data_IF_826115911923
#
_entry.id   IF_826115911923
#
_cell.length_a   1.000
_cell.length_b   1.000
_cell.length_c   1.000
_cell.angle_alpha   90.00
_cell.angle_beta   90.00
_cell.angle_gamma   90.00
#
_symmetry.space_group_name_H-M   'P 1'
#
loop_
_entity.id
_entity.type
_entity.pdbx_description
1 polymer ?
#
# COMPACT_ATOMS: atom_id res chain seq x y z
N UNK A 1 -20.46 -0.97 6.49
CA UNK A 1 -21.66 -0.84 8.10
C UNK A 1 -20.97 0.40 8.56
N UNK A 2 -21.72 2.08 8.82
CA UNK A 2 -21.23 3.23 9.42
C UNK A 2 -21.51 3.06 10.58
N UNK A 3 -20.28 3.07 11.59
CA UNK A 3 -21.34 3.60 13.48
C UNK A 3 -20.51 4.93 13.79
N UNK A 4 -21.39 5.68 13.71
CA UNK A 4 -21.05 7.14 14.54
C UNK A 4 -20.81 6.74 15.98
N UNK A 5 -19.70 7.30 16.38
CA UNK A 5 -19.82 7.34 18.03
C UNK A 5 -19.62 8.83 18.08
N UNK A 6 -20.40 8.98 19.28
CA UNK A 6 -20.06 10.55 19.70
C UNK A 6 -19.32 10.53 20.96
N UNK A 7 -18.09 11.71 20.90
CA UNK A 7 -17.20 11.88 21.80
C UNK A 7 -17.62 13.50 22.25
N UNK A 8 -17.73 13.58 24.11
CA UNK A 8 -17.60 15.09 24.31
C UNK A 8 -16.34 15.13 24.96
N UNK A 9 -15.79 16.08 24.53
CA UNK A 9 -14.64 16.83 25.47
C UNK A 9 -14.56 17.17 26.29
N UNK A 10 -14.16 16.49 27.35
CA UNK A 10 -14.43 16.70 29.14
C UNK A 10 -13.79 18.57 28.99
N UNK A 11 -13.14 19.10 28.39
CA UNK A 11 -12.56 20.39 28.91
C UNK A 11 -12.94 21.45 28.01
N UNK A 12 -14.00 21.07 27.24
CA UNK A 12 -14.23 22.26 26.09
C UNK A 12 -15.91 22.06 25.80
N UNK A 13 -16.78 20.62 26.45
CA UNK A 13 -17.87 20.79 26.15
C UNK A 13 -18.28 20.36 25.03
N UNK A 14 -17.49 20.48 24.07
CA UNK A 14 -17.98 20.45 22.41
C UNK A 14 -17.66 18.88 21.97
N UNK A 15 -19.17 18.75 21.25
CA UNK A 15 -19.12 17.49 21.21
C UNK A 15 -19.04 17.29 19.48
N UNK A 16 -18.01 16.30 19.51
CA UNK A 16 -18.18 15.79 18.37
C UNK A 16 -17.98 14.06 17.27
N UNK A 17 -18.26 14.26 16.57
CA UNK A 17 -18.62 13.00 15.81
C UNK A 17 -17.14 12.49 14.90
N UNK A 18 -16.72 11.28 15.66
CA UNK A 18 -16.15 10.85 14.73
C UNK A 18 -16.70 9.40 13.99
N UNK A 19 -16.60 9.49 12.70
CA UNK A 19 -17.11 8.50 11.60
C UNK A 19 -15.58 7.40 11.88
N UNK A 20 -15.57 6.35 12.16
CA UNK A 20 -15.18 5.09 11.76
C UNK A 20 -15.55 4.75 10.33
N UNK A 21 -14.57 5.02 9.74
CA UNK A 21 -15.46 4.16 8.31
C UNK A 21 -14.63 2.63 8.52
N UNK A 22 -15.69 1.66 8.97
CA UNK A 22 -15.53 0.53 8.55
C UNK A 22 -15.04 0.11 7.19
N UNK A 23 -13.82 0.01 7.01
CA UNK A 23 -13.66 -0.50 5.56
C UNK A 23 -13.97 -2.15 5.15
N UNK A 24 -15.04 -1.95 4.87
CA UNK A 24 -15.28 -3.71 4.55
C UNK A 24 -14.90 -3.92 3.34
N UNK A 25 -13.18 -4.09 2.66
CA UNK A 25 -12.70 -4.72 1.84
C UNK A 25 -11.93 -5.91 2.07
N UNK A 26 -12.47 -6.62 2.39
CA UNK A 26 -11.82 -7.85 2.55
C UNK A 26 -11.82 -8.86 1.21
N UNK A 27 -10.87 -8.43 0.05
CA UNK A 27 -10.44 -9.74 -0.51
C UNK A 27 -9.07 -10.28 0.09
N UNK A 28 -9.71 -11.22 1.16
CA UNK A 28 -8.75 -11.71 1.65
C UNK A 28 -8.20 -13.02 0.93
N UNK A 29 -6.93 -13.03 0.86
CA UNK A 29 -6.16 -13.91 0.29
C UNK A 29 -5.25 -13.75 -1.25
N UNK A 30 -5.53 -12.91 -1.43
CA UNK A 30 -5.00 -12.67 -2.82
C UNK A 30 -3.40 -12.45 -2.72
N UNK A 31 -2.65 -12.71 -3.03
CA UNK A 31 -1.04 -12.89 -2.91
C UNK A 31 -0.37 -11.85 -4.48
N UNK A 32 0.64 -11.06 -4.01
CA UNK A 32 1.48 -10.52 -5.03
C UNK A 32 2.94 -10.50 -4.79
N UNK A 33 4.29 -10.09 -4.89
CA UNK A 33 5.11 -9.83 -5.02
C UNK A 33 5.81 -8.72 -6.10
N UNK A 34 6.26 -7.71 -5.39
CA UNK A 34 6.27 -6.33 -6.39
C UNK A 34 8.32 -6.33 -6.46
N UNK A 35 8.48 -6.53 -7.47
CA UNK A 35 10.00 -5.84 -7.26
C UNK A 35 10.71 -5.33 -8.66
N UNK A 36 11.65 -4.72 -8.33
CA UNK A 36 12.11 -3.32 -9.30
C UNK A 36 12.85 -4.25 -10.27
N UNK A 37 13.06 -3.51 -11.01
CA UNK A 37 13.71 -4.45 -12.36
C UNK A 37 15.20 -3.96 -12.09
N UNK A 38 15.73 -5.57 -12.45
CA UNK A 38 16.79 -6.04 -12.24
C UNK A 38 17.67 -6.17 -10.88
N UNK A 39 16.55 -5.88 -9.44
CA UNK A 39 16.75 -6.20 -8.15
C UNK A 39 16.50 -7.54 -7.81
N UNK A 40 17.34 -8.27 -6.49
CA UNK A 40 17.26 -9.03 -6.34
C UNK A 40 16.50 -8.89 -5.31
N UNK A 41 15.71 -7.75 -4.37
CA UNK A 41 15.20 -7.72 -3.42
C UNK A 41 13.31 -7.33 -4.03
N UNK A 42 12.09 -7.77 -3.32
CA UNK A 42 11.06 -7.71 -3.46
C UNK A 42 10.30 -7.60 -2.12
N UNK A 43 8.95 -6.97 -2.71
CA UNK A 43 7.94 -6.25 -1.70
C UNK A 43 7.02 -7.86 -1.73
N UNK A 44 6.72 -8.67 -0.74
CA UNK A 44 5.25 -9.69 -0.38
C UNK A 44 4.25 -8.70 -0.39
N UNK A 45 2.82 -9.24 -0.19
CA UNK A 45 1.70 -8.52 -0.19
C UNK A 45 0.85 -9.91 0.06
N UNK A 46 0.41 -9.73 1.41
CA UNK A 46 -0.56 -11.15 1.68
C UNK A 46 -2.00 -10.61 1.67
N UNK A 47 -2.87 -10.34 0.65
CA UNK A 47 -3.79 -9.41 0.77
C UNK A 47 -3.96 -8.92 -0.30
N UNK A 48 -4.50 -7.96 -1.45
CA UNK A 48 -4.77 -6.74 -1.41
C UNK A 48 -3.43 -6.60 -2.93
N UNK A 49 -3.18 -7.50 -3.37
CA UNK A 49 -2.10 -7.93 -4.38
C UNK A 49 -2.38 -7.97 -5.66
N UNK A 50 -4.22 -7.17 -5.89
CA UNK A 50 -4.19 -7.37 -7.58
C UNK A 50 -3.99 -5.94 -7.82
N UNK A 51 -3.56 -5.89 -9.23
CA UNK A 51 -3.40 -4.41 -10.00
C UNK A 51 -4.32 -3.46 -9.55
N UNK A 52 -5.87 -3.55 -9.16
CA UNK A 52 -6.22 -2.49 -8.94
C UNK A 52 -5.87 -1.96 -7.04
N UNK A 53 -4.88 -2.77 -6.69
CA UNK A 53 -3.87 -2.11 -4.80
C UNK A 53 -3.07 -1.42 -5.49
N UNK A 54 -1.95 -2.52 -6.58
CA UNK A 54 -0.78 -2.35 -7.02
C UNK A 54 -0.42 -1.28 -7.50
N UNK A 55 -1.54 -0.43 -8.55
CA UNK A 55 -1.04 0.47 -9.73
C UNK A 55 -1.33 1.95 -8.82
N UNK A 56 -2.70 1.67 -7.62
CA UNK A 56 -2.63 3.08 -7.04
C UNK A 56 -1.56 3.20 -5.95
N UNK A 57 -1.05 2.15 -5.40
CA UNK A 57 0.57 2.46 -4.45
C UNK A 57 1.63 3.07 -4.93
N UNK A 58 1.79 2.42 -6.56
CA UNK A 58 2.99 2.54 -7.71
C UNK A 58 2.96 4.50 -7.86
N UNK A 59 1.67 4.74 -8.14
CA UNK A 59 1.13 5.92 -8.26
C UNK A 59 1.68 7.22 -7.72
N UNK A 60 0.77 6.55 -5.81
CA UNK A 60 1.12 7.61 -5.04
C UNK A 60 2.38 7.35 -4.31
N UNK A 61 3.15 6.52 -4.34
CA UNK A 61 4.94 6.54 -4.09
C UNK A 61 5.64 7.16 -5.31
N UNK A 62 5.35 7.53 -6.36
CA UNK A 62 5.75 8.40 -7.51
C UNK A 62 5.08 9.90 -7.11
N UNK A 63 4.05 10.12 -6.35
CA UNK A 63 3.03 11.48 -6.23
C UNK A 63 4.09 11.96 -4.87
N UNK A 64 4.38 11.10 -4.14
CA UNK A 64 5.32 10.94 -3.36
C UNK A 64 6.65 11.53 -2.85
N UNK A 65 7.09 11.20 -4.68
CA UNK A 65 8.69 11.10 -4.40
C UNK A 65 9.42 10.28 -4.55
N UNK A 66 9.06 9.15 -3.38
CA UNK A 66 9.59 7.78 -3.26
C UNK A 66 10.73 7.64 -4.48
N UNK A 67 11.82 7.68 -3.61
CA UNK A 67 13.08 6.95 -4.30
C UNK A 67 13.20 5.63 -5.19
N UNK A 68 13.39 5.45 -6.42
CA UNK A 68 13.49 4.04 -7.07
C UNK A 68 15.02 3.52 -7.16
N UNK A 69 15.87 3.59 -5.61
CA UNK A 69 17.10 2.88 -5.65
C UNK A 69 16.83 1.98 -4.18
N UNK A 70 17.65 1.63 -3.42
CA UNK A 70 17.63 0.77 -2.35
C UNK A 70 16.58 1.34 -1.24
N UNK A 71 15.82 3.00 -1.39
CA UNK A 71 14.45 2.71 -0.87
C UNK A 71 13.30 2.70 -1.22
N UNK A 72 13.30 2.01 -2.40
CA UNK A 72 11.99 1.83 -2.87
C UNK A 72 10.99 0.90 -2.28
N UNK A 73 11.49 -0.36 -1.79
CA UNK A 73 11.23 -1.71 -1.75
C UNK A 73 10.61 -1.35 -0.02
N UNK A 74 11.85 -1.12 0.90
CA UNK A 74 11.68 -0.38 1.93
C UNK A 74 10.40 0.54 2.26
N UNK A 75 10.25 1.45 1.30
CA UNK A 75 9.32 2.20 1.08
C UNK A 75 7.85 2.24 1.32
N UNK A 76 7.46 1.27 0.14
CA UNK A 76 6.64 0.64 -0.40
C UNK A 76 5.93 -0.30 0.97
N UNK A 77 6.38 -1.11 1.15
CA UNK A 77 6.75 -1.76 2.34
C UNK A 77 6.02 -1.01 3.58
N UNK A 78 6.93 0.27 3.82
CA UNK A 78 6.14 0.73 4.81
C UNK A 78 4.90 1.92 4.78
N UNK A 79 4.40 2.37 3.29
CA UNK A 79 3.05 2.76 2.85
C UNK A 79 2.50 1.52 2.84
N UNK A 80 2.34 -0.06 2.45
CA UNK A 80 1.41 -0.68 2.82
C UNK A 80 1.04 -1.14 4.21
N UNK A 81 2.49 -1.05 4.95
CA UNK A 81 2.18 -1.49 6.59
C UNK A 81 1.34 -0.62 7.19
N UNK A 82 1.59 0.78 7.20
CA UNK A 82 0.69 1.77 7.41
C UNK A 82 -0.76 1.39 6.70
N UNK A 83 -0.98 1.10 5.66
CA UNK A 83 -2.29 0.85 5.25
C UNK A 83 -3.06 -0.31 5.66
N UNK A 84 -2.17 -1.64 6.23
CA UNK A 84 -2.51 -2.52 6.70
C UNK A 84 -2.85 -2.98 8.37
N UNK A 85 -1.84 -1.72 8.72
CA UNK A 85 -1.75 -2.17 10.24
C UNK A 85 -0.24 -3.36 9.87
N UNK A 86 -0.44 -3.43 11.98
CA UNK A 86 0.42 -3.97 12.19
C UNK A 86 0.27 -5.79 12.45
N UNK A 87 -0.48 -6.21 10.76
CA UNK A 87 -0.49 -7.78 10.79
C UNK A 87 0.51 -7.95 9.59
N UNK A 88 0.02 -9.64 9.68
CA UNK A 88 1.02 -10.18 8.80
C UNK A 88 1.04 -10.44 7.37
N UNK A 89 0.53 -9.43 6.61
CA UNK A 89 0.14 -8.68 5.29
C UNK A 89 1.68 -8.27 4.94
N UNK A 90 2.94 -7.74 5.20
CA UNK A 90 3.67 -7.47 4.27
C UNK A 90 5.03 -8.08 4.38
N UNK A 91 5.92 -8.71 3.51
CA UNK A 91 7.00 -8.96 3.67
C UNK A 91 8.01 -8.48 2.95
N UNK A 92 9.50 -8.65 3.17
CA UNK A 92 10.50 -8.01 2.23
C UNK A 92 11.35 -8.84 2.40
N UNK A 93 12.24 -9.84 1.29
CA UNK A 93 12.95 -10.76 1.44
C UNK A 93 13.50 -10.60 0.38
N UNK A 94 14.59 -11.65 -0.37
CA UNK A 94 14.86 -11.75 -1.42
C UNK A 94 14.39 -12.15 -2.22
N UNK A 95 14.33 -12.28 -4.23
CA UNK A 95 13.34 -12.93 -4.71
C UNK A 95 13.13 -14.49 -4.81
N UNK A 96 14.26 -14.81 -4.92
CA UNK A 96 14.64 -16.27 -4.70
C UNK A 96 13.91 -17.45 -2.92
N UNK A 97 12.99 -16.18 -2.39
CA UNK A 97 12.37 -16.40 -0.92
C UNK A 97 10.96 -16.08 -0.55
N UNK A 98 10.88 -15.11 -1.85
CA UNK A 98 9.35 -14.71 -1.95
C UNK A 98 8.17 -15.81 -2.81
N UNK A 99 7.06 -15.54 -2.42
CA UNK A 99 6.17 -16.26 -3.28
C UNK A 99 6.00 -15.55 -4.28
N UNK A 100 6.69 -15.88 -5.44
CA UNK A 100 6.42 -15.27 -7.01
C UNK A 100 5.56 -16.08 -7.74
N UNK A 101 4.91 -17.12 -7.93
CA UNK A 101 4.50 -18.05 -8.41
C UNK A 101 3.48 -18.27 -7.44
N UNK A 102 2.55 -17.40 -6.66
CA UNK A 102 1.75 -17.48 -5.62
C UNK A 102 0.59 -18.42 -6.09
N UNK A 103 0.13 -17.87 -7.71
CA UNK A 103 -1.32 -18.92 -7.81
C UNK A 103 -1.85 -17.65 -8.01
N UNK A 104 -1.49 -16.33 -7.52
CA UNK A 104 -2.46 -15.27 -7.64
C UNK A 104 -2.12 -14.18 -8.53
N UNK A 105 -1.65 -13.25 -8.50
CA UNK A 105 -1.33 -12.24 -9.17
C UNK A 105 0.09 -12.12 -9.71
N UNK A 106 0.87 -12.90 -9.21
CA UNK A 106 1.97 -13.46 -9.64
C UNK A 106 3.21 -12.15 -9.17
N UNK A 107 4.14 -11.75 -10.22
CA UNK A 107 4.91 -11.19 -9.66
C UNK A 107 5.23 -9.56 -10.76
N UNK A 108 4.73 -8.48 -10.03
CA UNK A 108 5.16 -6.96 -10.86
C UNK A 108 6.45 -6.93 -10.82
N UNK A 109 7.04 -6.68 -12.04
CA UNK A 109 8.08 -6.34 -12.05
C UNK A 109 8.20 -4.45 -12.35
N UNK A 110 8.86 -3.76 -11.43
CA UNK A 110 8.82 -2.23 -11.71
C UNK A 110 9.92 -1.15 -12.17
N UNK A 111 9.72 -0.65 -13.11
CA UNK A 111 11.08 0.51 -13.23
C UNK A 111 11.22 1.62 -12.53
N UNK A 112 12.83 2.04 -12.86
CA UNK A 112 12.70 3.01 -11.86
C UNK A 112 11.53 4.78 -11.69
N UNK A 113 10.63 4.42 -12.65
CA UNK A 113 9.87 5.76 -12.78
C UNK A 113 8.70 4.57 -12.41
N UNK A 114 8.11 3.63 -11.45
CA UNK A 114 6.98 3.38 -10.67
C UNK A 114 6.01 2.39 -11.72
N UNK A 115 6.60 2.26 -12.95
CA UNK A 115 5.68 1.78 -14.28
C UNK A 115 5.92 0.17 -14.11
N UNK A 116 4.88 -0.29 -13.73
CA UNK A 116 4.84 -2.11 -14.30
C UNK A 116 5.53 -2.28 -15.77
N UNK A 117 6.71 -3.04 -16.03
CA UNK A 117 7.12 -3.12 -17.23
C UNK A 117 6.80 -4.74 -17.44
N UNK A 118 6.48 -5.48 -16.55
CA UNK A 118 6.51 -6.74 -16.83
C UNK A 118 5.51 -7.43 -15.60
N UNK A 119 4.54 -8.58 -16.01
CA UNK A 119 4.01 -9.16 -15.34
C UNK A 119 4.36 -11.18 -15.54
N UNK A 120 4.66 -11.41 -14.13
CA UNK A 120 5.59 -12.53 -13.96
C UNK A 120 4.63 -13.55 -13.35
N UNK A 121 4.34 -15.56 -13.74
CA UNK A 121 3.29 -15.70 -13.19
C UNK A 121 2.09 -15.75 -12.78
N UNK A 122 1.61 -14.51 -13.82
CA UNK A 122 0.15 -14.24 -13.94
C UNK A 122 -0.61 -15.55 -14.50
N UNK A 123 -1.60 -16.45 -13.65
CA UNK A 123 -2.32 -17.62 -13.63
C UNK A 123 -3.87 -17.32 -14.12
N UNK A 124 -4.56 -15.83 -14.11
CA UNK A 124 -5.45 -15.41 -14.24
C UNK A 124 -6.08 -13.89 -14.12
N UNK A 125 -7.43 -13.79 -14.52
CA UNK A 125 -7.67 -12.84 -15.09
C UNK A 125 -7.25 -11.41 -13.72
N UNK A 126 -7.73 -10.26 -14.49
CA UNK A 126 -6.86 -9.39 -13.21
C UNK A 126 -7.95 -8.69 -12.51
N UNK A 127 -7.69 -8.27 -11.22
CA UNK A 127 -8.56 -7.87 -10.02
C UNK A 127 -9.02 -6.76 -10.38
N UNK A 128 -10.59 -6.71 -10.41
CA UNK A 128 -11.60 -5.52 -10.06
C UNK A 128 -12.10 -5.53 -9.39
N UNK A 129 -12.10 -5.49 -8.36
CA UNK A 129 -12.66 -4.98 -7.03
C UNK A 129 -12.73 -4.31 -6.72
N UNK A 130 -11.34 -3.44 -6.25
CA UNK A 130 -10.92 -1.77 -5.94
C UNK A 130 -11.14 -0.68 -7.36
N UNK A 131 -11.95 -0.16 -6.57
CA UNK A 131 -11.74 1.28 -7.33
C UNK A 131 -10.39 1.84 -6.99
N UNK A 132 -9.92 2.76 -8.31
CA UNK A 132 -9.11 2.84 -8.45
C UNK A 132 -8.59 4.22 -7.53
N UNK A 133 -9.61 5.12 -7.41
CA UNK A 133 -9.73 6.65 -7.28
C UNK A 133 -9.74 6.34 -5.89
N UNK A 134 -10.39 5.73 -5.12
CA UNK A 134 -10.77 5.45 -3.73
C UNK A 134 -9.77 4.77 -3.02
N UNK A 135 -9.09 3.34 -3.85
CA UNK A 135 -7.79 2.78 -2.93
C UNK A 135 -6.38 4.10 -3.42
N UNK A 136 -6.40 5.24 -3.71
CA UNK A 136 -5.44 6.40 -4.01
C UNK A 136 -5.74 6.91 -2.66
N UNK A 137 -7.34 7.10 -2.96
CA UNK A 137 -7.85 8.11 -1.08
C UNK A 137 -7.18 7.48 -0.17
N UNK A 138 -7.18 6.19 0.05
CA UNK A 138 -7.29 5.26 1.37
C UNK A 138 -5.80 5.60 1.70
N UNK A 139 -4.72 4.78 0.53
CA UNK A 139 -3.49 4.91 0.79
C UNK A 139 -2.91 6.47 1.16
N UNK A 140 -3.21 7.49 0.29
CA UNK A 140 -2.61 8.87 1.08
C UNK A 140 -3.14 9.22 2.27
N UNK A 141 -4.80 8.68 2.98
CA UNK A 141 -5.08 9.01 3.88
C UNK A 141 -4.43 8.77 4.94
N UNK A 142 -4.11 7.34 5.03
CA UNK A 142 -2.83 6.41 5.86
C UNK A 142 -1.51 7.12 5.94
N UNK A 143 -1.18 7.70 4.72
CA UNK A 143 0.60 7.97 4.59
C UNK A 143 0.63 9.48 4.70
N UNK A 144 0.08 10.46 4.20
CA UNK A 144 0.66 11.55 3.89
C UNK A 144 0.82 12.09 5.12
N UNK A 145 0.67 11.75 6.70
CA UNK A 145 1.04 12.20 7.85
C UNK A 145 2.51 11.78 7.57
N UNK A 146 3.46 11.08 7.43
CA UNK A 146 4.73 10.35 7.03
C UNK A 146 5.21 11.01 6.14
N UNK A 147 4.81 11.31 4.93
CA UNK A 147 5.23 11.81 3.92
C UNK A 147 5.71 13.78 4.15
N UNK A 148 4.45 14.74 4.65
CA UNK A 148 4.22 15.90 4.39
C UNK A 148 4.32 16.13 6.24
N UNK A 149 4.00 15.63 7.46
CA UNK A 149 4.02 16.34 8.62
C UNK A 149 5.30 16.08 9.04
N UNK A 150 6.19 16.65 9.50
CA UNK A 150 7.63 16.55 10.37
C UNK A 150 7.30 16.82 11.89
N UNK A 151 7.29 15.66 12.29
CA UNK A 151 7.33 16.50 13.89
C UNK A 151 8.65 16.76 14.27
N UNK A 152 9.04 16.99 13.07
CA UNK A 152 10.79 17.67 13.49
C UNK A 152 10.85 18.47 12.54
N UNK A 153 9.48 19.57 11.80
CA UNK A 153 9.41 20.72 11.25
C UNK A 153 9.72 20.51 9.52
N UNK A 154 9.86 21.75 9.14
CA UNK A 154 10.45 21.50 7.77
C UNK A 154 11.54 21.13 7.31
N UNK A 155 11.48 20.05 6.52
CA UNK A 155 12.44 19.00 5.86
C UNK A 155 13.03 19.39 4.70
N UNK A 156 13.75 20.32 3.91
CA UNK A 156 14.23 20.73 2.84
C UNK A 156 15.72 19.20 2.90
N UNK A 157 15.23 18.35 2.15
CA UNK A 157 16.36 17.22 1.65
C UNK A 157 16.55 17.59 0.21
#
# INVERSE_FOLDING_TARGET
>A
MFKIFWGVDKISGLCYSVSILKVESEIMGNRAVIQMQGKEVGLYLHNNGGLDTVQPLLDVAKEYGVRSDDYCIPRLAQMMGNFFGGILNVGISTTDRLDRDNGDNGTYIIDDKFNIVERLYQRGPEQQNHNYEDMKKQLKAVNDQFFFESPYGDRNW
#
